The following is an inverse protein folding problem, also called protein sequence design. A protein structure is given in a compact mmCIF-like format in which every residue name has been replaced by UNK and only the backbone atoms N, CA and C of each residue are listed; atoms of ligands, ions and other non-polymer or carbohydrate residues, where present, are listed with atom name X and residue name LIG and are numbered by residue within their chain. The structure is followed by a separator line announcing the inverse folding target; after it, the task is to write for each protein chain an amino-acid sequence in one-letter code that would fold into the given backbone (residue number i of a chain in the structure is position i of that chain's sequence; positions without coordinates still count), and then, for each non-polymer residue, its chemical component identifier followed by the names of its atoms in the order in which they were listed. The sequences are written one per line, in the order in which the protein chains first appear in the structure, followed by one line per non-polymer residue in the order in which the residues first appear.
data_IF_712092313382
#
_entry.id   IF_712092313382
#
_cell.length_a   1.000
_cell.length_b   1.000
_cell.length_c   1.000
_cell.angle_alpha   90.00
_cell.angle_beta   90.00
_cell.angle_gamma   90.00
#
_symmetry.space_group_name_H-M   'P 1'
#
loop_
_entity.id
_entity.type
_entity.pdbx_description
1 polymer ?
#
# COMPACT_ATOMS: atom_id res chain seq x y z
N UNK A 1 -19.05 -1.67 -22.27
CA UNK A 1 -18.56 -0.62 -22.05
C UNK A 1 -19.90 0.36 -21.33
N UNK A 2 -19.76 0.14 -20.44
CA UNK A 2 -21.26 1.47 -20.23
C UNK A 2 -20.47 2.94 -19.84
N UNK A 3 -20.77 3.79 -20.33
CA UNK A 3 -19.95 5.24 -20.37
C UNK A 3 -21.01 5.52 -18.98
N UNK A 4 -20.35 5.54 -17.84
CA UNK A 4 -20.96 5.98 -16.19
C UNK A 4 -20.08 7.73 -16.48
N UNK A 5 -21.27 8.67 -16.05
CA UNK A 5 -20.72 9.66 -15.76
C UNK A 5 -21.14 10.27 -14.51
N UNK A 6 -20.23 9.63 -13.25
CA UNK A 6 -21.23 9.81 -12.41
C UNK A 6 -20.73 10.86 -11.22
N UNK A 7 -21.74 11.55 -10.76
CA UNK A 7 -22.11 12.75 -9.99
C UNK A 7 -21.18 12.49 -8.84
N UNK A 8 -20.25 13.35 -8.29
CA UNK A 8 -19.50 13.54 -6.86
C UNK A 8 -18.68 12.57 -6.90
N UNK A 9 -18.12 11.53 -7.82
CA UNK A 9 -17.11 10.61 -8.24
C UNK A 9 -16.25 10.58 -7.90
N UNK A 10 -15.02 10.34 -6.84
CA UNK A 10 -14.01 10.19 -7.13
C UNK A 10 -13.05 9.79 -7.94
N UNK A 11 -13.51 8.87 -9.10
CA UNK A 11 -12.99 8.65 -10.46
C UNK A 11 -13.27 9.52 -11.69
N UNK A 12 -12.70 10.24 -11.78
CA UNK A 12 -12.41 11.08 -13.43
C UNK A 12 -12.37 10.38 -14.49
N UNK A 13 -11.15 9.52 -14.82
CA UNK A 13 -10.80 8.89 -15.89
C UNK A 13 -10.30 7.54 -15.45
N UNK A 14 -10.76 6.55 -15.80
CA UNK A 14 -10.50 5.05 -16.12
C UNK A 14 -10.52 4.43 -16.89
N UNK A 15 -9.29 3.35 -17.67
CA UNK A 15 -9.53 2.64 -18.95
C UNK A 15 -10.24 1.38 -18.27
N UNK A 16 -11.64 1.13 -19.25
CA UNK A 16 -12.52 0.36 -19.23
C UNK A 16 -11.93 -1.13 -19.81
N UNK A 17 -12.29 -2.21 -19.05
CA UNK A 17 -12.41 -3.11 -19.44
C UNK A 17 -13.84 -3.99 -19.69
N UNK A 18 -13.97 -4.57 -20.91
CA UNK A 18 -15.13 -5.75 -20.66
C UNK A 18 -14.80 -6.69 -20.00
N UNK A 19 -15.38 -7.78 -19.40
CA UNK A 19 -15.87 -9.06 -18.89
C UNK A 19 -14.64 -9.77 -20.26
N UNK A 20 -14.01 -10.58 -19.61
CA UNK A 20 -13.02 -11.52 -20.46
C UNK A 20 -11.47 -10.75 -20.69
N UNK A 21 -11.73 -9.43 -20.55
CA UNK A 21 -9.98 -8.41 -20.85
C UNK A 21 -9.70 -8.04 -19.75
N UNK A 22 -8.68 -7.32 -19.53
CA UNK A 22 -7.87 -6.77 -18.45
C UNK A 22 -7.49 -7.66 -17.62
N UNK A 23 -6.02 -7.35 -16.58
CA UNK A 23 -5.81 -8.20 -16.02
C UNK A 23 -5.53 -7.98 -14.91
N UNK A 24 -6.41 -6.97 -14.16
CA UNK A 24 -6.29 -6.69 -13.36
C UNK A 24 -7.23 -7.15 -11.95
N UNK A 25 -6.66 -7.75 -10.56
CA UNK A 25 -7.67 -9.08 -9.99
C UNK A 25 -6.89 -10.42 -9.88
N UNK A 26 -5.88 -10.59 -11.66
CA UNK A 26 -5.07 -11.73 -11.70
C UNK A 26 -4.15 -11.57 -10.86
N UNK A 27 -2.84 -10.38 -11.17
CA UNK A 27 -1.88 -10.48 -10.24
C UNK A 27 -1.79 -9.49 -9.46
N UNK A 28 -2.42 -8.55 -8.85
CA UNK A 28 -2.80 -8.27 -7.93
C UNK A 28 -4.19 -8.03 -7.17
N UNK A 29 -4.24 -7.58 -5.95
CA UNK A 29 -5.31 -7.88 -5.54
C UNK A 29 -6.11 -9.19 -4.22
N UNK A 30 -7.30 -9.38 -3.98
CA UNK A 30 -6.87 -10.18 -3.36
C UNK A 30 -6.84 -12.01 -3.59
N UNK A 31 -5.97 -12.65 -3.21
CA UNK A 31 -5.94 -13.96 -3.66
C UNK A 31 -7.06 -14.73 -3.26
N UNK A 32 -6.96 -15.44 -4.87
CA UNK A 32 -7.90 -16.18 -4.52
C UNK A 32 -7.71 -17.79 -5.46
N UNK A 33 -7.53 -19.14 -4.56
CA UNK A 33 -7.56 -20.39 -4.88
C UNK A 33 -8.27 -20.60 -6.32
N UNK A 34 -7.35 -21.51 -7.21
CA UNK A 34 -8.53 -22.38 -8.34
C UNK A 34 -9.75 -23.32 -7.56
N UNK A 35 -10.67 -23.17 -8.20
CA UNK A 35 -12.14 -23.82 -7.56
C UNK A 35 -13.09 -23.83 -8.59
N UNK A 36 -14.51 -24.29 -7.98
CA UNK A 36 -15.15 -24.18 -9.01
C UNK A 36 -16.15 -23.33 -8.19
N UNK A 37 -16.04 -21.79 -7.76
CA UNK A 37 -16.76 -21.23 -7.58
C UNK A 37 -16.37 -19.79 -8.58
N UNK A 38 -17.75 -19.30 -9.43
CA UNK A 38 -17.98 -18.36 -10.53
C UNK A 38 -16.36 -17.36 -10.83
N UNK A 39 -16.05 -17.06 -9.44
CA UNK A 39 -14.86 -15.63 -9.67
C UNK A 39 -13.37 -16.10 -10.19
N UNK A 40 -13.00 -17.35 -10.41
CA UNK A 40 -11.90 -18.01 -10.80
C UNK A 40 -11.02 -17.51 -9.85
N UNK A 41 -9.59 -17.84 -10.16
CA UNK A 41 -8.50 -17.58 -9.64
C UNK A 41 -7.52 -16.31 -9.82
N UNK A 42 -7.43 -15.84 -8.76
CA UNK A 42 -6.29 -14.58 -8.58
C UNK A 42 -5.02 -14.77 -7.43
N UNK A 43 -3.91 -14.16 -8.29
CA UNK A 43 -2.71 -14.20 -7.53
C UNK A 43 -2.71 -12.78 -6.64
N UNK A 44 -1.71 -12.85 -5.63
CA UNK A 44 -0.94 -11.23 -5.48
C UNK A 44 0.65 -11.22 -5.53
N UNK A 45 1.06 -11.35 -6.70
CA UNK A 45 2.58 -10.71 -6.59
C UNK A 45 2.59 -9.61 -5.92
N UNK A 46 2.47 -8.67 -5.55
CA UNK A 46 2.59 -7.49 -4.88
C UNK A 46 1.73 -7.14 -3.51
N UNK A 47 2.37 -7.89 -2.88
CA UNK A 47 1.52 -7.92 -1.35
C UNK A 47 2.55 -6.10 -0.26
N UNK A 48 1.21 -5.88 0.17
CA UNK A 48 1.74 -4.69 1.12
C UNK A 48 2.58 -5.39 2.36
N UNK A 49 3.82 -4.85 2.74
CA UNK A 49 4.65 -4.91 4.02
C UNK A 49 3.72 -4.83 4.93
N UNK A 50 3.51 -5.01 6.71
CA UNK A 50 3.17 -4.60 7.64
C UNK A 50 3.76 -3.68 8.02
N UNK A 51 4.75 -3.32 7.45
CA UNK A 51 4.90 -1.84 8.11
C UNK A 51 4.13 -0.75 7.49
N UNK A 52 3.57 -0.50 6.33
CA UNK A 52 2.34 0.31 5.84
C UNK A 52 1.33 -0.46 5.72
N UNK A 53 0.66 -1.43 5.96
CA UNK A 53 -0.66 -1.55 7.21
C UNK A 53 -0.66 -1.53 8.21
N UNK A 54 0.31 -0.90 9.30
CA UNK A 54 0.68 -0.41 10.58
C UNK A 54 1.12 0.96 10.73
N UNK A 55 0.83 1.72 9.43
CA UNK A 55 1.58 2.93 9.43
C UNK A 55 -0.06 3.80 9.32
N UNK A 56 -1.48 3.00 9.04
CA UNK A 56 -2.24 3.41 9.37
C UNK A 56 -2.77 3.61 10.53
N UNK A 57 -3.52 4.94 10.68
CA UNK A 57 -4.49 5.30 11.97
C UNK A 57 -5.17 3.83 12.19
N UNK A 58 -5.88 3.11 13.54
CA UNK A 58 -6.83 2.57 13.70
C UNK A 58 -8.22 2.55 13.29
N UNK A 59 -8.31 3.64 13.09
CA UNK A 59 -9.36 4.44 12.84
C UNK A 59 -10.17 4.88 11.38
N UNK A 60 -8.78 4.47 10.59
CA UNK A 60 -8.47 5.09 8.93
C UNK A 60 -9.73 4.00 8.32
N UNK A 61 -10.43 4.63 7.74
CA UNK A 61 -11.26 3.34 7.03
C UNK A 61 -10.73 3.01 5.69
N UNK A 62 -9.74 3.67 5.11
CA UNK A 62 -8.96 3.07 4.15
C UNK A 62 -8.01 2.23 3.93
N UNK A 63 -7.66 1.87 5.65
CA UNK A 63 -7.11 0.29 5.64
C UNK A 63 -7.64 -0.72 5.43
N UNK A 64 -8.98 -1.10 5.75
CA UNK A 64 -9.61 -2.42 4.99
C UNK A 64 -9.64 -2.61 3.46
N UNK A 65 -10.13 -1.52 2.89
CA UNK A 65 -10.26 -1.08 1.73
C UNK A 65 -8.97 -1.42 0.78
N UNK A 66 -7.85 -1.13 1.62
CA UNK A 66 -6.77 -1.16 1.10
C UNK A 66 -6.06 -2.40 1.14
N UNK A 67 -5.72 -2.24 2.67
CA UNK A 67 -4.98 -3.64 3.15
C UNK A 67 -5.72 -5.19 3.28
N UNK A 68 -5.86 -6.03 2.48
CA UNK A 68 -7.10 -7.04 2.61
C UNK A 68 -5.61 -8.33 3.53
N UNK A 69 -6.25 -8.43 4.66
CA UNK A 69 -5.71 -9.48 5.36
C UNK A 69 -6.23 -11.06 5.51
N UNK A 70 -6.66 -11.30 4.28
CA UNK A 70 -7.49 -12.76 3.88
C UNK A 70 -6.86 -12.81 2.40
N UNK A 71 -7.68 -13.68 2.53
CA UNK A 71 -6.75 -14.45 1.08
C UNK A 71 -9.00 -15.83 0.99
N UNK A 72 -9.15 -15.99 0.00
CA UNK A 72 -10.18 -17.22 -0.70
C UNK A 72 -9.64 -18.55 -0.97
N UNK A 73 -9.69 -19.22 -0.58
CA UNK A 73 -9.87 -20.57 -1.08
C UNK A 73 -10.55 -21.04 -1.72
N UNK A 74 -10.32 -22.38 -2.00
CA UNK A 74 -11.30 -23.10 -3.24
C UNK A 74 -12.68 -23.33 -3.46
N UNK A 75 -12.85 -23.21 -1.83
CA UNK A 75 -14.12 -23.35 -1.77
C UNK A 75 -15.22 -22.00 -1.54
N UNK A 76 -14.49 -21.23 -1.85
CA UNK A 76 -14.74 -19.47 -2.21
C UNK A 76 -14.94 -19.05 -0.30
N UNK A 77 -14.14 -19.44 0.54
CA UNK A 77 -14.47 -19.59 1.76
C UNK A 77 -12.79 -18.74 2.21
N UNK A 78 -13.14 -17.42 3.15
CA UNK A 78 -12.10 -16.48 3.40
C UNK A 78 -11.21 -17.04 4.36
N UNK A 79 -9.65 -16.80 4.32
CA UNK A 79 -9.00 -17.42 5.43
C UNK A 79 -7.84 -16.10 5.81
N UNK A 80 -7.23 -16.20 6.63
CA UNK A 80 -5.94 -15.47 7.05
C UNK A 80 -5.22 -15.58 5.58
N UNK A 81 -4.41 -14.38 5.16
CA UNK A 81 -3.49 -14.26 4.38
C UNK A 81 -2.25 -15.27 4.74
N UNK A 82 -1.14 -15.91 4.00
CA UNK A 82 -0.27 -16.97 4.09
C UNK A 82 1.26 -16.35 4.96
N UNK A 83 0.68 -16.58 6.24
CA UNK A 83 1.33 -15.76 7.78
C UNK A 83 3.09 -15.94 7.22
N UNK A 84 3.81 -16.77 6.78
CA UNK A 84 5.54 -16.86 6.47
C UNK A 84 5.90 -16.38 5.76
N UNK A 85 4.98 -15.50 4.99
CA UNK A 85 5.80 -14.40 4.20
C UNK A 85 4.59 -12.42 4.47
N UNK A 86 3.64 -12.83 5.31
CA UNK A 86 2.79 -11.75 5.33
C UNK A 86 2.03 -11.32 4.35
N UNK A 87 1.82 -11.82 3.38
CA UNK A 87 1.49 -11.55 1.74
C UNK A 87 -0.35 -10.88 1.78
N UNK A 88 -0.34 -9.64 2.48
CA UNK A 88 -1.35 -8.66 2.83
C UNK A 88 -1.35 -8.31 1.45
N UNK A 89 -2.87 -8.15 1.09
CA UNK A 89 -3.31 -8.07 -0.04
C UNK A 89 -3.94 -7.04 -0.46
N UNK A 90 -3.76 -6.95 -1.82
CA UNK A 90 -4.53 -4.99 -2.35
C UNK A 90 -6.27 -5.11 -2.37
N UNK A 91 -6.65 -5.22 -1.36
CA UNK A 91 -8.07 -5.40 -1.14
C UNK A 91 -8.96 -4.46 -2.07
N UNK A 92 -8.05 -3.09 -2.34
CA UNK A 92 -8.80 -2.75 -3.63
C UNK A 92 -9.21 -3.26 -4.85
N UNK A 93 -8.42 -4.88 -5.17
CA UNK A 93 -8.74 -5.65 -6.27
C UNK A 93 -8.87 -7.22 -6.08
N UNK A 94 -10.12 -6.40 -5.42
CA UNK A 94 -10.75 -8.12 -5.07
C UNK A 94 -11.97 -8.20 -6.09
N UNK A 95 -11.70 -9.84 -6.53
CA UNK A 95 -12.44 -10.21 -7.17
C UNK A 95 -14.06 -10.78 -6.79
N UNK A 96 -13.98 -10.83 -5.65
CA UNK A 96 -15.30 -11.06 -4.79
C UNK A 96 -16.00 -10.04 -4.83
N UNK A 97 -15.75 -8.95 -5.51
CA UNK A 97 -16.48 -7.49 -5.92
C UNK A 97 -17.39 -7.68 -7.28
N UNK A 98 -17.32 -8.20 -7.73
CA UNK A 98 -17.51 -8.61 -9.44
C UNK A 98 -18.73 -8.63 -9.28
N UNK A 99 -19.67 -8.32 -10.03
CA UNK A 99 -21.23 -8.37 -10.09
C UNK A 99 -21.39 -9.09 -11.21
N UNK A 100 -20.14 -9.38 -12.18
CA UNK A 100 -20.19 -10.51 -13.10
C UNK A 100 -18.99 -10.98 -13.11
N UNK A 101 -18.40 -12.06 -12.55
CA UNK A 101 -17.89 -13.47 -12.07
C UNK A 101 -17.39 -13.81 -13.58
N UNK A 102 -15.64 -13.68 -13.95
CA UNK A 102 -15.74 -14.09 -15.34
C UNK A 102 -15.63 -15.80 -15.38
N UNK A 103 -15.85 -16.93 -14.30
CA UNK A 103 -15.89 -18.33 -14.18
C UNK A 103 -15.10 -18.66 -14.08
N UNK A 104 -15.26 -20.05 -13.15
CA UNK A 104 -14.32 -20.65 -12.67
C UNK A 104 -13.00 -20.76 -13.16
N UNK A 105 -13.05 -21.09 -14.69
CA UNK A 105 -11.62 -21.28 -15.41
C UNK A 105 -10.88 -20.12 -15.65
N UNK A 106 -11.18 -18.97 -15.45
CA UNK A 106 -10.32 -17.36 -15.22
C UNK A 106 -9.64 -17.01 -14.33
N UNK A 107 -8.39 -16.99 -15.33
CA UNK A 107 -7.54 -16.43 -14.18
C UNK A 107 -7.21 -14.64 -14.57
N UNK A 108 -7.77 -14.36 -15.99
CA UNK A 108 -7.72 -13.10 -16.34
C UNK A 108 -8.80 -12.76 -16.80
N UNK A 109 -8.95 -11.65 -17.22
CA UNK A 109 -10.42 -11.53 -18.14
C UNK A 109 -11.66 -10.58 -16.86
N UNK A 110 -11.37 -10.00 -15.96
CA UNK A 110 -12.03 -9.76 -14.87
C UNK A 110 -13.06 -8.44 -15.08
N UNK A 111 -12.35 -7.99 -16.04
CA UNK A 111 -13.21 -6.45 -16.61
C UNK A 111 -13.40 -5.67 -15.32
N UNK A 112 -12.18 -5.71 -14.42
CA UNK A 112 -12.24 -4.78 -13.66
C UNK A 112 -11.42 -3.40 -13.77
N UNK A 113 -11.93 -2.28 -14.54
CA UNK A 113 -11.33 -0.93 -14.55
C UNK A 113 -10.64 -0.72 -14.06
N UNK A 114 -9.52 0.14 -14.88
CA UNK A 114 -8.36 0.76 -13.99
C UNK A 114 -8.14 2.21 -14.59
N UNK A 115 -8.31 2.87 -13.03
CA UNK A 115 -8.77 4.08 -12.56
C UNK A 115 -6.95 4.85 -12.80
N UNK A 116 -7.05 6.40 -13.85
CA UNK A 116 -6.18 6.49 -14.22
C UNK A 116 -5.62 8.13 -13.99
N UNK A 117 -7.42 8.43 -13.34
CA UNK A 117 -7.64 9.94 -12.49
C UNK A 117 -8.00 10.15 -11.55
N UNK A 118 -7.83 10.48 -10.12
CA UNK A 118 -8.79 10.14 -9.36
C UNK A 118 -8.84 11.91 -8.83
N UNK A 119 -10.12 12.18 -8.14
CA UNK A 119 -10.06 13.80 -7.87
C UNK A 119 -9.07 14.20 -6.15
N UNK A 120 -9.42 12.76 -5.72
CA UNK A 120 -8.26 13.23 -4.28
C UNK A 120 -6.58 13.52 -4.94
N UNK A 121 -6.50 12.84 -6.07
CA UNK A 121 -5.11 12.46 -6.57
C UNK A 121 -4.81 14.38 -7.03
N UNK A 122 -5.72 15.40 -7.66
CA UNK A 122 -6.41 16.49 -8.09
C UNK A 122 -5.97 17.23 -7.01
N UNK A 123 -6.63 17.12 -5.25
CA UNK A 123 -6.31 17.94 -4.27
C UNK A 123 -4.95 17.64 -3.96
N UNK A 124 -4.70 16.44 -4.06
CA UNK A 124 -3.31 16.46 -3.37
C UNK A 124 -1.97 16.66 -4.33
N UNK A 125 -2.14 16.83 -5.25
CA UNK A 125 -1.13 17.36 -5.97
C UNK A 125 -1.42 18.92 -6.34
N UNK A 126 -2.47 19.81 -5.74
CA UNK A 126 -3.00 21.23 -5.64
C UNK A 126 -1.96 21.67 -4.39
N UNK A 127 -2.65 20.79 -3.35
CA UNK A 127 -1.95 20.75 -1.85
C UNK A 127 -0.38 21.19 -1.92
N UNK A 128 0.32 19.84 -2.84
CA UNK A 128 1.13 19.90 -3.12
C UNK A 128 2.36 21.09 -3.82
N UNK A 129 1.97 21.34 -4.69
CA UNK A 129 2.00 22.90 -5.41
C UNK A 129 1.99 24.24 -5.23
N UNK A 130 0.86 23.87 -4.28
CA UNK A 130 0.83 25.18 -3.08
C UNK A 130 1.78 25.38 -2.32
N UNK A 131 2.16 24.51 -1.60
CA UNK A 131 3.24 24.43 -0.43
C UNK A 131 4.41 24.37 -0.72
N UNK A 132 5.03 24.12 -2.38
CA UNK A 132 5.99 24.23 -2.52
C UNK A 132 6.20 25.36 -3.21
N UNK A 133 5.16 26.02 -3.55
CA UNK A 133 5.34 27.79 -4.15
C UNK A 133 5.11 28.81 -2.74
N UNK A 134 4.16 28.61 -1.95
CA UNK A 134 4.03 29.29 -0.59
C UNK A 134 3.84 28.70 0.82
N UNK A 135 4.44 27.35 0.95
CA UNK A 135 4.11 26.87 2.15
C UNK A 135 2.77 26.47 2.51
N UNK A 136 2.73 26.00 3.63
CA UNK A 136 1.35 25.78 3.92
C UNK A 136 -0.25 26.56 4.47
N UNK A 137 -0.59 26.93 3.12
CA UNK A 137 -1.59 28.07 3.06
C UNK A 137 -2.46 27.63 3.22
N UNK A 138 -4.11 28.02 3.41
CA UNK A 138 -5.29 27.92 4.24
C UNK A 138 -5.67 26.90 2.80
N UNK A 139 -6.03 27.40 1.20
CA UNK A 139 -6.21 26.60 0.69
C UNK A 139 -5.08 25.41 0.64
N UNK A 140 -4.06 25.75 0.44
CA UNK A 140 -3.38 23.84 0.62
C UNK A 140 -4.06 22.64 1.83
N UNK A 141 -4.18 23.53 2.91
CA UNK A 141 -4.72 22.59 4.33
C UNK A 141 -6.10 21.94 3.83
N UNK A 142 -6.62 23.13 3.57
CA UNK A 142 -8.17 22.73 2.91
C UNK A 142 -8.04 21.66 2.03
N UNK A 143 -7.34 21.80 0.87
CA UNK A 143 -7.40 20.39 -0.36
C UNK A 143 -6.82 19.44 0.22
N UNK A 144 -6.42 19.15 1.26
CA UNK A 144 -5.63 17.75 1.90
C UNK A 144 -6.69 17.55 2.68
N UNK A 145 -7.20 18.11 3.68
CA UNK A 145 -8.12 17.58 4.63
C UNK A 145 -9.29 17.35 3.92
N UNK A 146 -9.85 17.94 2.95
CA UNK A 146 -10.62 17.31 2.08
C UNK A 146 -11.05 15.46 1.77
N UNK A 147 -9.74 15.40 1.86
CA UNK A 147 -8.71 13.76 1.01
C UNK A 147 -8.68 13.08 2.65
N UNK A 148 -8.13 13.94 3.51
CA UNK A 148 -8.02 13.15 5.09
C UNK A 148 -9.61 12.96 5.63
N UNK A 149 -10.50 13.90 5.53
CA UNK A 149 -11.54 13.77 6.23
C UNK A 149 -12.57 12.57 5.40
N UNK A 150 -12.28 11.80 3.97
CA UNK A 150 -13.52 10.92 3.61
C UNK A 150 -12.70 9.24 4.46
N UNK A 151 -11.21 9.69 5.14
CA UNK A 151 -11.15 8.55 5.66
C UNK A 151 -11.18 8.20 7.50
N UNK A 152 -12.17 9.30 7.86
CA UNK A 152 -12.25 9.47 9.33
C UNK A 152 -13.54 9.20 9.65
N UNK A 153 -14.78 8.97 10.46
CA UNK A 153 -15.81 9.13 10.65
C UNK A 153 -15.48 10.15 11.32
N UNK A 154 -17.07 11.16 11.09
CA UNK A 154 -16.79 13.05 11.53
C UNK A 154 -16.62 13.11 12.48
N UNK A 155 -17.42 12.10 13.65
CA UNK A 155 -17.06 12.05 15.12
C UNK A 155 -15.76 12.45 15.69
N UNK A 156 -14.43 12.14 15.26
CA UNK A 156 -13.02 12.27 15.48
C UNK A 156 -12.48 13.16 14.54
N UNK A 157 -12.97 13.84 13.27
CA UNK A 157 -12.14 14.84 12.73
C UNK A 157 -11.31 15.73 13.24
N UNK A 158 -12.13 16.14 14.75
CA UNK A 158 -11.04 17.20 15.69
C UNK A 158 -9.78 16.82 16.08
N UNK A 159 -9.43 15.28 16.10
CA UNK A 159 -8.53 14.59 16.60
C UNK A 159 -7.76 14.59 15.40
N UNK A 160 -8.39 13.51 14.65
CA UNK A 160 -7.93 12.55 13.33
C UNK A 160 -7.46 13.41 11.97
N UNK A 161 -8.14 14.98 12.08
CA UNK A 161 -7.74 15.53 10.77
C UNK A 161 -7.25 17.00 11.34
N UNK A 162 -8.22 17.68 12.11
CA UNK A 162 -7.75 19.13 12.26
C UNK A 162 -6.71 18.63 13.11
N UNK A 163 -6.58 18.50 13.81
CA UNK A 163 -4.84 18.40 14.92
C UNK A 163 -3.85 17.52 13.91
N UNK A 164 -4.21 16.57 13.46
CA UNK A 164 -3.30 15.94 12.50
C UNK A 164 -2.66 17.45 11.45
N UNK A 165 -3.33 17.94 10.72
CA UNK A 165 -3.34 19.57 9.99
C UNK A 165 -2.27 19.96 10.84
N UNK A 166 -2.95 20.75 11.69
CA UNK A 166 -1.93 21.51 12.54
C UNK A 166 -0.71 20.95 13.18
N UNK A 167 -0.57 20.15 13.40
CA UNK A 167 0.66 19.75 14.02
C UNK A 167 1.85 19.10 12.95
N UNK A 168 0.81 19.33 11.77
CA UNK A 168 2.05 18.65 10.83
C UNK A 168 2.14 19.98 9.41
N UNK A 169 1.61 21.30 9.70
CA UNK A 169 1.47 22.50 8.71
C UNK A 169 2.14 23.64 9.57
N UNK A 170 3.82 23.40 10.60
CA UNK A 170 4.63 24.67 11.25
C UNK A 170 5.59 24.84 10.03
N UNK A 171 5.81 24.03 8.81
CA UNK A 171 6.54 24.85 8.03
C UNK A 171 6.16 23.74 6.68
N UNK A 172 6.70 24.61 5.27
CA UNK A 172 7.04 23.53 4.43
C UNK A 172 7.35 22.43 3.89
N UNK A 173 8.37 22.33 5.33
CA UNK A 173 8.61 20.48 4.63
C UNK A 173 7.64 19.63 6.05
N UNK A 174 7.26 20.33 6.70
CA UNK A 174 6.37 19.65 7.87
C UNK A 174 5.12 18.93 7.00
N UNK A 175 4.94 20.16 5.98
CA UNK A 175 3.47 19.55 5.23
C UNK A 175 3.51 18.70 4.00
N UNK A 176 5.05 18.93 3.62
CA UNK A 176 5.66 17.99 2.46
C UNK A 176 5.06 16.77 2.85
N UNK A 177 6.06 16.19 3.78
CA UNK A 177 5.97 15.52 4.88
C UNK A 177 4.43 14.66 4.99
N UNK A 178 3.12 15.51 5.47
CA UNK A 178 2.21 14.93 5.83
C UNK A 178 1.43 14.91 4.32
N UNK A 179 2.15 15.34 3.17
CA UNK A 179 1.60 14.85 1.33
C UNK A 179 2.46 13.58 1.39
N UNK A 180 3.16 13.58 1.54
CA UNK A 180 3.89 11.96 1.26
C UNK A 180 3.53 11.12 1.93
N UNK A 181 2.92 10.94 2.96
CA UNK A 181 1.97 9.99 4.06
C UNK A 181 0.58 10.15 3.54
N UNK A 182 -0.55 11.29 3.47
CA UNK A 182 -1.19 11.02 2.81
C UNK A 182 -1.56 10.50 1.80
N UNK A 183 -0.66 10.59 0.44
CA UNK A 183 -0.40 9.55 -0.65
C UNK A 183 0.02 8.61 -0.69
N UNK A 184 1.08 8.00 0.32
CA UNK A 184 0.71 6.50 0.69
C UNK A 184 -0.32 6.07 1.08
N UNK A 185 -1.56 6.73 1.64
CA UNK A 185 -2.40 6.17 2.49
C UNK A 185 -3.52 5.78 1.64
N UNK A 186 -4.18 7.06 0.90
CA UNK A 186 -4.58 7.18 -0.33
C UNK A 186 -4.95 6.43 -1.53
N UNK A 187 -3.24 6.48 -1.81
CA UNK A 187 -3.35 5.53 -3.44
C UNK A 187 -2.27 3.99 -3.32
N UNK A 188 -2.58 3.61 -1.75
CA UNK A 188 -2.09 2.20 -2.03
C UNK A 188 -2.64 1.47 -2.94
N UNK A 189 -1.95 0.66 -3.35
CA UNK A 189 -2.02 -0.48 -4.67
C UNK A 189 -2.58 -0.18 -5.74
N UNK A 190 -2.24 1.49 -5.97
CA UNK A 190 -2.78 1.81 -7.68
C UNK A 190 -1.51 2.18 -8.29
N UNK A 191 -0.21 1.64 -8.26
CA UNK A 191 1.19 1.64 -8.56
C UNK A 191 1.34 2.83 -8.82
N UNK A 192 1.36 3.76 -8.12
CA UNK A 192 2.27 5.27 -8.57
C UNK A 192 2.95 5.43 -7.43
N UNK A 193 2.79 4.79 -6.54
CA UNK A 193 3.80 5.44 -5.32
C UNK A 193 5.68 5.39 -5.54
N UNK A 194 6.06 4.63 -6.37
CA UNK A 194 7.40 4.38 -6.93
C UNK A 194 7.50 5.54 -7.86
N UNK A 195 7.04 6.19 -8.82
CA UNK A 195 7.32 7.27 -9.51
C UNK A 195 7.04 8.30 -8.79
N UNK A 196 5.89 8.58 -7.54
CA UNK A 196 6.39 9.70 -6.67
C UNK A 196 7.53 9.50 -5.59
N UNK A 197 7.87 8.82 -5.01
CA UNK A 197 9.20 8.60 -4.27
C UNK A 197 10.22 9.18 -5.09
N UNK A 198 10.20 8.88 -6.56
CA UNK A 198 11.42 8.96 -7.46
C UNK A 198 11.38 10.91 -7.76
N UNK A 199 10.51 11.06 -7.78
CA UNK A 199 10.44 12.14 -7.96
C UNK A 199 10.82 13.53 -6.81
N UNK A 200 10.36 13.30 -5.86
CA UNK A 200 10.93 13.60 -4.46
C UNK A 200 11.99 13.24 -4.14
N UNK A 201 12.93 12.37 -4.87
CA UNK A 201 14.09 11.99 -4.45
C UNK A 201 13.98 11.16 -2.93
N UNK A 202 12.81 10.67 -2.50
CA UNK A 202 12.94 9.57 -1.13
C UNK A 202 12.38 8.07 -1.34
N UNK A 203 13.17 7.54 -2.68
CA UNK A 203 12.51 5.95 -3.37
C UNK A 203 13.90 5.49 -2.27
N UNK A 204 15.08 5.59 -2.38
CA UNK A 204 16.13 4.87 -1.40
C UNK A 204 15.75 4.48 -0.12
N UNK A 205 15.68 5.81 0.74
CA UNK A 205 15.25 6.45 2.03
C UNK A 205 13.68 5.82 2.45
N UNK A 206 12.57 5.71 1.55
CA UNK A 206 11.17 5.10 1.93
C UNK A 206 11.66 3.19 1.97
N UNK A 207 11.94 2.84 1.12
CA UNK A 207 12.53 1.27 0.95
C UNK A 207 13.20 1.07 2.09
N UNK A 208 14.67 1.35 2.20
CA UNK A 208 15.39 1.43 3.68
C UNK A 208 14.87 1.27 4.68
N UNK A 209 13.74 2.57 4.85
CA UNK A 209 13.17 2.64 6.11
C UNK A 209 12.24 1.59 6.03
N UNK A 210 11.13 0.90 5.45
CA UNK A 210 10.29 -0.37 5.00
C UNK A 210 11.35 -1.45 5.21
N UNK A 211 12.18 -1.66 5.06
CA UNK A 211 12.78 -2.75 5.52
C UNK A 211 13.66 -2.72 6.95
N UNK A 212 14.07 -1.66 7.26
CA UNK A 212 14.74 -1.55 8.29
C UNK A 212 13.46 -1.70 10.07
N UNK A 213 12.21 -1.04 9.07
CA UNK A 213 10.87 -1.43 10.24
C UNK A 213 10.61 -2.93 9.98
N UNK A 214 10.35 -3.43 8.98
CA UNK A 214 10.29 -4.98 9.13
C UNK A 214 10.63 -6.00 10.23
N UNK A 215 12.62 -5.55 9.84
CA UNK A 215 13.51 -6.34 10.77
C UNK A 215 13.20 -5.56 12.36
N UNK A 216 12.43 -4.72 12.57
CA UNK A 216 12.78 -3.64 14.01
C UNK A 216 10.90 -4.63 14.40
N UNK A 217 10.36 -4.64 13.81
CA UNK A 217 8.95 -5.81 13.79
C UNK A 217 9.44 -7.04 14.74
N UNK A 218 10.13 -7.63 13.61
CA UNK A 218 10.79 -9.28 13.52
C UNK A 218 11.00 -9.45 15.02
N UNK A 219 11.90 -8.13 15.00
CA UNK A 219 12.78 -8.16 16.55
C UNK A 219 12.27 -8.15 17.81
N UNK A 220 10.75 -7.18 17.62
CA UNK A 220 9.93 -7.07 18.58
C UNK A 220 8.95 -8.04 19.01
N UNK A 221 8.56 -8.82 18.16
CA UNK A 221 7.96 -10.08 17.91
C UNK A 221 8.55 -11.27 18.61
N UNK A 222 9.48 -11.63 18.09
CA UNK A 222 10.51 -12.44 18.49
C UNK A 222 11.23 -12.44 20.33
N UNK A 223 11.22 -11.11 20.47
CA UNK A 223 11.64 -11.00 21.73
C UNK A 223 10.22 -10.82 22.93
N UNK A 224 9.33 -10.67 22.30
CA UNK A 224 8.39 -10.37 23.02
C UNK A 224 7.96 -9.01 23.47
N UNK A 225 9.17 -7.77 23.00
CA UNK A 225 9.19 -6.49 23.14
C UNK A 225 7.99 -5.30 22.63
N UNK A 226 7.51 -6.02 21.58
CA UNK A 226 6.52 -4.75 20.54
C UNK A 226 5.45 -4.63 21.59
N UNK A 227 4.46 -4.01 20.85
CA UNK A 227 2.67 -3.45 21.28
C UNK A 227 1.83 -4.07 19.70
N UNK A 228 2.90 -4.41 18.59
CA UNK A 228 2.15 -4.91 17.25
C UNK A 228 1.50 -6.68 17.54
N UNK A 229 0.84 -7.34 17.29
CA UNK A 229 0.52 -8.86 17.65
C UNK A 229 1.56 -9.38 16.99
N UNK A 230 1.85 -10.68 17.85
CA UNK A 230 3.02 -11.91 17.41
C UNK A 230 2.11 -12.44 16.29
N UNK A 231 1.06 -13.01 17.07
CA UNK A 231 -0.17 -13.41 16.50
C UNK A 231 -1.37 -12.43 16.37
N UNK A 232 -2.07 -13.21 15.24
CA UNK A 232 -3.48 -13.02 15.20
C UNK A 232 -4.25 -14.49 15.46
N UNK A 233 -5.59 -13.69 16.04
CA UNK A 233 -6.95 -15.01 16.59
C UNK A 233 -7.68 -14.17 15.23
N UNK A 234 -8.23 -15.52 14.68
CA UNK A 234 -9.52 -15.12 13.50
C UNK A 234 -10.44 -16.35 13.58
N UNK A 235 -11.56 -16.16 12.97
CA UNK A 235 -12.81 -17.18 13.14
C UNK A 235 -13.30 -16.03 11.74
N UNK A 236 -14.27 -17.41 11.45
CA UNK A 236 -15.65 -17.06 10.62
C UNK A 236 -16.72 -16.52 10.91
N UNK A 237 -17.58 -15.41 11.08
CA UNK A 237 -19.17 -14.89 11.11
C UNK A 237 -19.57 -15.79 10.12
N UNK A 238 -20.76 -15.66 10.82
CA UNK A 238 -21.91 -16.44 10.33
C UNK A 238 -22.11 -16.14 8.57
N UNK A 239 -21.90 -14.62 8.56
CA UNK A 239 -21.93 -14.28 6.95
C UNK A 239 -20.79 -14.88 6.15
N UNK A 240 -20.04 -15.78 6.76
CA UNK A 240 -18.68 -16.29 5.96
C UNK A 240 -17.24 -15.11 6.06
N UNK A 241 -17.47 -14.31 6.31
CA UNK A 241 -16.43 -13.09 6.30
C UNK A 241 -15.25 -13.80 7.73
N UNK A 242 -14.39 -13.62 7.02
CA UNK A 242 -13.41 -13.79 7.98
C UNK A 242 -13.16 -12.78 8.97
N UNK A 243 -13.14 -12.43 10.88
CA UNK A 243 -13.24 -12.00 11.92
C UNK A 243 -11.64 -11.78 11.98
N UNK A 244 -10.80 -11.06 11.97
CA UNK A 244 -9.60 -10.95 13.07
C UNK A 244 -9.83 -10.06 14.09
N UNK A 245 -9.53 -10.70 15.25
CA UNK A 245 -9.49 -9.98 16.61
C UNK A 245 -8.64 -8.47 16.38
N UNK A 246 -7.30 -9.00 16.39
CA UNK A 246 -6.40 -8.44 17.25
C UNK A 246 -5.20 -7.49 16.47
N UNK A 247 -6.22 -6.89 14.89
CA UNK A 247 -4.82 -6.38 14.01
C UNK A 247 -4.05 -5.57 14.27
N UNK A 248 -4.35 -4.78 15.70
CA UNK A 248 -3.02 -3.66 16.35
C UNK A 248 -2.75 -3.86 17.32
N UNK A 249 -3.17 -5.08 18.11
CA UNK A 249 -2.98 -5.40 19.42
C UNK A 249 -2.49 -6.67 19.98
N UNK A 250 -2.13 -6.47 20.81
CA UNK A 250 -1.33 -7.82 21.70
C UNK A 250 -2.35 -8.12 22.17
N UNK A 251 -2.92 -9.40 22.16
CA UNK A 251 -4.13 -10.54 22.90
C UNK A 251 -3.53 -11.82 23.03
N UNK A 252 -3.17 -11.71 24.51
CA UNK A 252 -2.64 -12.98 25.41
C UNK A 252 -3.34 -14.13 25.20
N UNK A 253 -4.42 -14.18 24.91
CA UNK A 253 -5.36 -15.31 25.09
C UNK A 253 -6.93 -15.14 23.92
N UNK A 254 -7.34 -16.20 23.52
CA UNK A 254 -8.44 -15.95 22.31
C UNK A 254 -9.83 -15.64 23.89
N UNK A 255 -10.86 -14.90 22.82
CA UNK A 255 -12.04 -14.69 23.31
C UNK A 255 -12.55 -16.07 24.33
N UNK A 256 -12.33 -17.37 23.17
CA UNK A 256 -13.01 -18.72 23.58
C UNK A 256 -12.52 -19.65 22.81
N UNK A 257 -13.23 -21.14 22.60
CA UNK A 257 -12.39 -21.70 21.99
C UNK A 257 -12.44 -22.09 20.19
N UNK A 258 -13.65 -20.93 19.83
CA UNK A 258 -13.81 -21.18 18.58
C UNK A 258 -12.98 -20.07 17.54
N UNK A 259 -11.99 -19.19 18.57
CA UNK A 259 -11.01 -18.52 17.59
C UNK A 259 -9.79 -19.27 17.06
N UNK A 260 -8.92 -19.13 16.05
CA UNK A 260 -7.97 -20.20 15.59
C UNK A 260 -6.75 -18.88 15.89
N UNK A 261 -5.76 -19.59 16.51
CA UNK A 261 -4.58 -18.29 16.81
C UNK A 261 -3.38 -19.02 15.52
N UNK A 262 -3.16 -18.01 14.83
CA UNK A 262 -1.96 -18.24 14.03
C UNK A 262 -0.57 -17.30 14.06
N UNK A 263 -0.01 -17.92 13.81
CA UNK A 263 1.85 -16.77 13.31
C UNK A 263 1.32 -15.84 12.61
N UNK A 264 2.06 -14.68 13.00
CA UNK A 264 1.57 -13.51 12.43
C UNK A 264 3.19 -12.70 12.59
N UNK A 265 3.52 -11.46 13.00
CA UNK A 265 4.92 -11.01 13.31
C UNK A 265 5.96 -11.51 13.58
N UNK A 266 5.52 -12.87 14.56
CA UNK A 266 6.70 -13.86 15.00
C UNK A 266 7.11 -14.34 13.61
N UNK A 267 6.35 -14.56 12.55
CA UNK A 267 6.67 -15.47 10.80
C UNK A 267 7.39 -14.52 10.54
N UNK A 268 8.45 -13.43 11.33
CA UNK A 268 8.99 -12.43 10.47
C UNK A 268 10.64 -12.82 11.04
N UNK A 269 10.60 -13.26 11.95
CA UNK A 269 11.72 -13.91 12.40
C UNK A 269 12.54 -15.55 12.07
N UNK A 270 13.39 -15.06 11.43
CA UNK A 270 13.77 -16.80 10.97
C UNK A 270 15.59 -17.27 11.76
N UNK A 271 15.44 -17.55 12.45
CA UNK A 271 16.81 -18.63 12.98
C UNK A 271 17.31 -19.28 12.14
N UNK A 272 17.10 -19.67 11.17
CA UNK A 272 17.91 -20.73 10.63
C UNK A 272 18.62 -19.88 9.29
N UNK A 273 18.19 -18.34 9.30
CA UNK A 273 18.83 -18.02 8.28
C UNK A 273 19.79 -16.84 8.87
N UNK A 274 21.38 -16.68 8.59
CA UNK A 274 21.96 -15.94 9.39
C UNK A 274 21.98 -14.60 9.91
N UNK A 275 20.82 -13.29 9.11
CA UNK A 275 20.03 -12.48 9.26
C UNK A 275 19.60 -12.27 10.45
N UNK A 276 18.60 -13.52 10.27
CA UNK A 276 18.28 -13.84 11.72
C UNK A 276 16.48 -13.12 10.98
N UNK A 277 16.28 -12.98 9.94
CA UNK A 277 14.85 -12.32 9.47
C UNK A 277 14.18 -13.42 8.02
N UNK A 278 13.37 -13.50 7.60
CA UNK A 278 12.48 -14.26 6.96
C UNK A 278 13.15 -13.37 5.79
N UNK A 279 13.49 -14.46 4.60
CA UNK A 279 14.05 -14.01 3.71
C UNK A 279 13.25 -12.79 2.52
N UNK A 280 12.02 -12.94 2.62
CA UNK A 280 11.26 -11.97 1.52
C UNK A 280 11.58 -10.44 2.43
N UNK A 281 12.05 -10.22 3.62
CA UNK A 281 12.41 -8.91 4.06
C UNK A 281 13.71 -8.46 3.35
N UNK A 282 14.64 -9.26 3.34
CA UNK A 282 16.07 -9.02 2.72
C UNK A 282 16.52 -9.43 1.39
N UNK A 283 15.98 -10.52 0.67
CA UNK A 283 16.29 -10.69 -0.52
C UNK A 283 16.36 -9.53 -1.63
N UNK A 284 15.32 -8.98 -1.88
CA UNK A 284 14.87 -8.29 -3.15
C UNK A 284 16.07 -6.63 -2.77
N UNK A 285 16.18 -6.19 -1.06
CA UNK A 285 17.18 -5.61 -0.40
C UNK A 285 18.36 -5.48 -0.93
N UNK A 286 19.12 -6.72 -0.53
CA UNK A 286 20.44 -7.21 -0.52
C UNK A 286 20.64 -7.11 -2.01
N UNK A 287 20.39 -7.15 -2.75
CA UNK A 287 20.28 -6.79 -4.28
C UNK A 287 20.25 -5.28 -4.69
N UNK A 288 19.96 -4.41 -3.95
CA UNK A 288 19.95 -3.17 -4.48
C UNK A 288 20.96 -2.82 -3.84
N UNK A 289 21.60 -3.23 -2.47
CA UNK A 289 22.76 -2.55 -1.79
C UNK A 289 23.72 -2.88 -1.89
N UNK A 290 23.99 -3.96 -1.86
CA UNK A 290 25.23 -5.16 -2.55
C UNK A 290 25.65 -4.51 -3.62
N UNK A 291 26.94 -3.48 -3.47
CA UNK A 291 27.59 -3.05 -5.01
C UNK A 291 27.83 -4.61 -5.91
N UNK A 292 28.78 -5.38 -4.91
CA UNK A 292 28.96 -6.79 -5.84
C UNK A 292 27.73 -7.46 -6.75
N UNK A 293 26.53 -7.16 -6.32
CA UNK A 293 25.35 -8.18 -7.38
C UNK A 293 24.89 -6.49 -8.39
N UNK A 294 24.93 -5.79 -8.21
CA UNK A 294 24.44 -5.06 -9.34
C UNK A 294 25.47 -4.11 -10.55
N UNK A 295 26.73 -4.12 -9.50
CA UNK A 295 27.55 -2.98 -10.05
C UNK A 295 27.83 -1.91 -10.06
N UNK A 296 26.91 -1.41 -8.78
CA UNK A 296 26.65 0.48 -8.65
C UNK A 296 27.00 -0.02 -7.13
N UNK A 297 27.59 1.44 -7.17
CA UNK A 297 28.50 1.81 -5.79
C UNK A 297 27.08 1.95 -4.84
N UNK A 298 28.03 1.67 -3.37
CA UNK A 298 27.09 1.81 -2.24
C UNK A 298 26.45 2.82 -2.00
N UNK A 299 24.93 2.95 -2.26
CA UNK A 299 24.03 4.18 -1.86
C UNK A 299 23.56 4.59 -3.33
N UNK A 300 23.52 3.96 -3.82
CA UNK A 300 23.09 4.30 -5.65
C UNK A 300 21.69 3.55 -6.21
N UNK A 301 20.70 3.90 -6.26
CA UNK A 301 19.89 2.85 -7.13
C UNK A 301 19.63 3.22 -7.99
N UNK A 302 19.47 2.59 -9.34
CA UNK A 302 19.47 3.02 -10.71
C UNK A 302 17.74 2.78 -11.07
N UNK A 303 16.50 3.63 -10.76
CA UNK A 303 15.18 3.54 -10.94
C UNK A 303 14.62 4.70 -11.94
N UNK A 304 16.09 5.79 -12.63
CA UNK A 304 15.10 6.68 -13.80
C UNK A 304 16.37 6.28 -15.04
N UNK A 305 15.57 6.10 -16.28
CA UNK A 305 15.77 6.26 -17.40
C UNK A 305 16.48 7.61 -17.50
N UNK A 306 17.40 8.16 -17.96
CA UNK A 306 18.52 9.27 -18.03
C UNK A 306 17.15 9.98 -18.89
N UNK A 307 16.86 11.38 -18.62
CA UNK A 307 16.27 12.00 -19.60
C UNK A 307 16.50 11.76 -21.31
N UNK A 308 16.01 12.02 -22.00
CA UNK A 308 16.04 11.64 -23.38
C UNK A 308 16.86 12.61 -23.88
N UNK A 309 17.95 12.54 -24.56
CA UNK A 309 18.99 14.11 -25.03
C UNK A 309 18.38 14.77 -25.87
N UNK A 310 16.86 14.71 -26.70
CA UNK A 310 16.57 15.82 -26.91
C UNK A 310 15.26 16.46 -25.58
N UNK A 311 14.96 16.15 -24.70
CA UNK A 311 14.55 16.76 -23.87
C UNK A 311 15.43 17.81 -23.43
N UNK A 312 16.53 17.04 -22.92
CA UNK A 312 17.76 17.68 -22.70
C UNK A 312 17.98 19.06 -22.94
N UNK A 313 17.95 18.96 -24.69
CA UNK A 313 18.50 20.13 -25.46
C UNK A 313 17.57 21.11 -25.84
N UNK A 314 16.64 20.23 -25.55
CA UNK A 314 15.07 21.27 -25.92
C UNK A 314 14.66 22.19 -24.65
N UNK A 315 15.68 21.78 -23.71
CA UNK A 315 15.17 22.59 -21.81
C UNK A 315 16.09 23.90 -21.82
N UNK A 316 16.62 24.44 -23.38
CA UNK A 316 17.68 25.28 -23.40
C UNK A 316 18.46 25.61 -21.46
N UNK A 317 18.85 24.41 -21.22
CA UNK A 317 19.47 24.44 -19.89
C UNK A 317 19.67 24.14 -18.59
N UNK A 318 17.54 23.93 -18.56
CA UNK A 318 17.19 23.55 -17.58
C UNK A 318 17.05 22.53 -17.00
N UNK A 319 16.98 21.51 -17.93
CA UNK A 319 17.23 20.18 -17.76
C UNK A 319 18.23 19.00 -17.76
N UNK A 320 19.18 18.12 -17.13
CA UNK A 320 20.14 17.95 -17.10
C UNK A 320 20.30 16.49 -16.81
N UNK A 321 20.86 15.63 -17.22
CA UNK A 321 21.12 13.78 -16.86
C UNK A 321 22.27 13.89 -15.60
N UNK A 322 22.27 15.32 -14.55
CA UNK A 322 23.27 15.54 -13.73
C UNK A 322 22.91 14.05 -12.39
N UNK A 323 22.00 13.37 -12.42
CA UNK A 323 21.42 13.07 -11.24
C UNK A 323 20.83 13.84 -10.66
N UNK A 324 20.22 13.46 -9.17
CA UNK A 324 19.60 14.63 -8.50
C UNK A 324 20.65 15.50 -7.65
N UNK A 325 21.59 16.30 -8.35
CA UNK A 325 21.83 17.51 -7.77
C UNK A 325 23.06 16.68 -6.73
N UNK A 326 23.40 15.59 -6.57
CA UNK A 326 24.48 15.17 -5.66
C UNK A 326 25.68 16.26 -5.32
N UNK A 327 26.11 16.88 -4.75
CA UNK A 327 27.24 17.66 -4.03
C UNK A 327 28.23 16.29 -3.11
N UNK A 328 28.95 15.45 -4.18
CA UNK A 328 30.37 14.44 -3.94
C UNK A 328 30.93 15.43 -3.61
#
# INVERSE_FOLDING_TARGET
CKFITPVNSDILFEVPFAVGRGDVGWNIGIKVDPGNHPYGQGSNYMSFPPTYAYSFDRQDTRLEATCGFYEINSDFVQQLVQTGSIRISQAKWSRHYLDNPPGASASKGTGINWPMLRYADVLLMYAEAVNELNGPTEEAKAAFKRVRQRAFDESVWNTKVDQYIASNSGSSEDFFNAIVNERAWEFGGEMIRKYELIRWNLYYEKVAKTVEGCKQMANDAFNGTGTLPDYLYTKLAENGDLQILNIFDKVAVAPDETWERLSWLIAMYDETRPDGYAEWITRDWDNYINGSNISVPQGIVRYIFPIPTIGIDNSQGVLKNDGYGFGF
#
